data_IF_510182599106
#
_entry.id   IF_510182599106
#
_cell.length_a   1.000
_cell.length_b   1.000
_cell.length_c   1.000
_cell.angle_alpha   90.00
_cell.angle_beta   90.00
_cell.angle_gamma   90.00
#
_symmetry.space_group_name_H-M   'P 1'
#
loop_
_entity.id
_entity.type
_entity.pdbx_description
1 polymer ?
#
# COMPACT_ATOMS: atom_id res chain seq x y z
N UNK A 1 -25.72 7.02 -8.61
CA UNK A 1 -25.29 7.65 -10.11
C UNK A 1 -23.78 6.78 -10.01
N UNK A 2 -23.43 6.24 -10.88
CA UNK A 2 -22.26 5.34 -11.24
C UNK A 2 -20.96 6.18 -11.70
N UNK A 3 -19.70 6.17 -10.93
CA UNK A 3 -18.42 6.84 -10.93
C UNK A 3 -17.83 6.43 -12.54
N UNK A 4 -17.05 6.94 -12.54
CA UNK A 4 -16.01 5.99 -13.75
C UNK A 4 -15.09 5.75 -12.49
N UNK A 5 -14.06 4.74 -13.14
CA UNK A 5 -12.78 4.36 -12.14
C UNK A 5 -11.70 5.08 -12.13
N UNK A 6 -11.52 5.75 -13.48
CA UNK A 6 -10.36 7.16 -13.56
C UNK A 6 -10.71 8.30 -12.43
N UNK A 7 -11.90 8.46 -12.75
CA UNK A 7 -12.46 9.68 -11.84
C UNK A 7 -12.51 9.13 -10.11
N UNK A 8 -12.97 8.11 -9.91
CA UNK A 8 -12.75 7.55 -8.41
C UNK A 8 -10.92 7.38 -8.06
N UNK A 9 -10.26 7.20 -9.11
CA UNK A 9 -9.08 7.46 -8.09
C UNK A 9 -7.89 8.38 -8.49
N UNK A 10 -8.43 9.58 -9.08
CA UNK A 10 -8.71 10.67 -8.93
C UNK A 10 -8.93 11.36 -7.47
N UNK A 11 -9.87 11.19 -7.30
CA UNK A 11 -11.06 11.42 -6.02
C UNK A 11 -9.92 10.67 -4.50
N UNK A 12 -9.80 9.78 -4.78
CA UNK A 12 -8.99 8.95 -4.30
C UNK A 12 -7.45 10.12 -4.14
N UNK A 13 -6.75 9.86 -4.94
CA UNK A 13 -5.33 10.93 -4.79
C UNK A 13 -5.69 12.19 -4.51
N UNK A 14 -6.25 12.76 -4.93
CA UNK A 14 -7.28 13.95 -4.02
C UNK A 14 -7.19 13.81 -2.28
N UNK A 15 -7.53 12.88 -1.91
CA UNK A 15 -7.91 12.62 0.01
C UNK A 15 -6.81 12.36 0.40
N UNK A 16 -5.60 11.83 -0.74
CA UNK A 16 -4.82 11.26 -0.03
C UNK A 16 -3.17 12.32 0.03
N UNK A 17 -3.27 12.95 -0.64
CA UNK A 17 -3.06 14.53 -0.46
C UNK A 17 -3.63 15.10 0.43
N UNK A 18 -5.03 15.60 0.93
CA UNK A 18 -5.44 16.36 1.75
C UNK A 18 -6.81 16.46 1.88
N UNK A 19 -7.23 15.20 3.00
CA UNK A 19 -8.61 14.81 3.14
C UNK A 19 -9.16 16.44 3.85
N UNK A 20 -8.67 17.09 4.41
CA UNK A 20 -9.78 18.32 4.93
C UNK A 20 -10.40 18.96 3.71
N UNK A 21 -9.41 19.14 2.79
CA UNK A 21 -9.56 20.12 1.32
C UNK A 21 -10.51 19.20 0.67
N UNK A 22 -10.86 17.96 0.90
CA UNK A 22 -11.26 17.11 0.05
C UNK A 22 -12.50 17.02 0.80
N UNK A 23 -12.69 17.36 1.66
CA UNK A 23 -14.40 17.63 2.75
C UNK A 23 -14.79 18.83 2.21
N UNK A 24 -13.78 20.04 2.19
CA UNK A 24 -14.62 21.20 2.06
C UNK A 24 -15.34 21.28 0.33
N UNK A 25 -14.20 20.70 -0.55
CA UNK A 25 -14.76 20.98 -1.94
C UNK A 25 -16.05 20.37 -2.01
N UNK A 26 -16.21 19.51 -1.24
CA UNK A 26 -17.33 18.49 -1.50
C UNK A 26 -18.39 18.71 -0.60
N UNK A 27 -18.65 19.53 0.73
CA UNK A 27 -19.41 19.68 1.60
C UNK A 27 -19.98 21.34 0.66
N UNK A 28 -19.64 22.45 0.22
CA UNK A 28 -19.29 23.09 -0.26
C UNK A 28 -20.06 23.32 -1.69
N UNK A 29 -19.80 21.88 -2.69
CA UNK A 29 -20.70 21.46 -4.21
C UNK A 29 -19.87 21.97 -5.05
N UNK A 30 -18.83 22.18 -4.48
CA UNK A 30 -17.79 23.32 -5.82
C UNK A 30 -17.63 22.12 -6.93
N UNK A 31 -17.48 20.68 -6.49
CA UNK A 31 -16.70 19.67 -7.62
C UNK A 31 -18.38 18.60 -7.13
N UNK A 32 -18.57 17.53 -7.88
CA UNK A 32 -19.18 16.00 -7.65
C UNK A 32 -18.26 15.42 -7.55
N UNK A 33 -18.11 14.84 -6.11
CA UNK A 33 -17.32 14.48 -5.38
C UNK A 33 -17.48 13.37 -4.76
N UNK A 34 -17.43 11.89 -4.87
CA UNK A 34 -18.03 10.90 -4.39
C UNK A 34 -17.58 11.07 -2.36
N UNK A 35 -18.90 10.27 -2.28
CA UNK A 35 -18.88 10.31 -0.63
C UNK A 35 -17.49 9.77 -0.10
N UNK A 36 -16.93 9.41 1.56
CA UNK A 36 -15.81 8.44 1.78
C UNK A 36 -16.53 7.44 1.85
N UNK A 37 -17.47 7.16 2.24
CA UNK A 37 -17.90 5.35 2.00
C UNK A 37 -17.69 5.13 0.95
N UNK A 38 -18.07 5.85 -0.12
CA UNK A 38 -17.80 5.23 -1.28
C UNK A 38 -16.71 5.20 -2.08
N UNK A 39 -15.63 5.87 -1.54
CA UNK A 39 -14.52 5.72 -1.75
C UNK A 39 -13.52 4.84 -0.88
N UNK A 40 -14.21 4.43 0.33
CA UNK A 40 -13.65 3.18 1.17
C UNK A 40 -13.78 1.90 0.85
N UNK A 41 -15.69 1.70 0.09
CA UNK A 41 -15.97 0.41 -0.65
C UNK A 41 -14.35 0.41 -2.08
N UNK A 42 -14.47 1.36 -2.74
CA UNK A 42 -13.45 1.34 -3.71
C UNK A 42 -11.69 0.60 -3.47
N UNK A 43 -11.71 1.69 -2.16
CA UNK A 43 -10.26 1.29 -1.04
C UNK A 43 -10.01 -0.71 -0.81
N UNK A 44 -11.45 -0.74 -0.51
CA UNK A 44 -11.43 -2.33 0.02
C UNK A 44 -10.90 -3.32 -1.12
N UNK A 45 -11.41 -2.88 -2.89
CA UNK A 45 -10.79 -3.94 -3.48
C UNK A 45 -9.28 -4.14 -3.71
N UNK A 46 -8.74 -2.54 -3.48
CA UNK A 46 -7.09 -2.71 -3.25
C UNK A 46 -6.53 -3.57 -2.12
N UNK A 47 -6.92 -4.74 -1.86
CA UNK A 47 -5.90 -5.88 -1.07
C UNK A 47 -4.84 -5.58 -0.91
N UNK A 48 -3.95 -4.93 -0.43
CA UNK A 48 -2.27 -4.91 -0.19
C UNK A 48 -2.49 -6.07 0.98
N UNK A 49 -1.97 -7.27 1.03
CA UNK A 49 -1.35 -8.03 1.55
C UNK A 49 -0.09 -7.48 1.93
N UNK A 50 0.53 -7.96 3.30
CA UNK A 50 1.88 -7.71 3.17
C UNK A 50 3.42 -8.55 2.75
N UNK A 51 3.91 -8.23 2.35
CA UNK A 51 5.04 -8.83 1.34
C UNK A 51 4.39 -8.56 0.41
N UNK A 52 4.90 -8.81 -0.60
CA UNK A 52 5.48 -8.86 -2.33
C UNK A 52 3.91 -9.24 -2.54
N UNK A 53 3.18 -8.15 -3.55
CA UNK A 53 1.79 -8.16 -4.28
C UNK A 53 2.64 -8.63 -5.81
N UNK A 54 2.42 -9.87 -6.05
CA UNK A 54 2.64 -9.89 -7.73
C UNK A 54 1.79 -9.03 -8.80
N UNK A 55 0.60 -8.95 -8.40
CA UNK A 55 0.08 -7.84 -9.30
C UNK A 55 0.57 -6.55 -9.82
N UNK A 56 1.49 -6.15 -8.81
CA UNK A 56 2.15 -5.03 -8.80
C UNK A 56 3.47 -5.01 -9.36
N UNK A 57 4.30 -6.37 -9.25
CA UNK A 57 4.84 -6.76 -10.33
C UNK A 57 4.84 -6.55 -12.17
N UNK A 58 3.74 -7.61 -11.60
CA UNK A 58 3.44 -7.85 -13.24
C UNK A 58 3.22 -6.40 -13.85
N UNK A 59 2.38 -5.26 -13.30
CA UNK A 59 2.41 -4.07 -13.50
C UNK A 59 3.13 -3.37 -13.95
N UNK A 60 4.43 -3.84 -13.38
CA UNK A 60 5.45 -2.92 -13.42
C UNK A 60 6.79 -3.45 -14.82
N UNK A 61 6.61 -4.86 -14.82
CA UNK A 61 6.98 -5.56 -15.96
C UNK A 61 6.05 -4.70 -17.36
N UNK A 62 5.24 -4.75 -17.01
CA UNK A 62 4.33 -3.99 -18.32
C UNK A 62 5.20 -2.29 -18.64
N UNK A 63 4.94 -1.43 -17.36
CA UNK A 63 5.70 -0.03 -17.56
C UNK A 63 7.13 -0.26 -18.10
N UNK A 64 7.64 -1.67 -17.59
CA UNK A 64 9.35 -1.34 -17.68
C UNK A 64 9.25 -1.68 -19.10
N UNK A 65 8.96 -3.04 -20.24
CA UNK A 65 9.10 -3.74 -21.48
C UNK A 65 9.52 -2.47 -22.78
N UNK A 66 9.13 -1.39 -22.28
CA UNK A 66 9.81 -0.28 -23.07
C UNK A 66 10.95 0.76 -23.20
N UNK A 67 11.37 0.07 -21.68
CA UNK A 67 12.55 1.14 -21.22
C UNK A 67 13.96 0.19 -21.46
N UNK A 68 15.06 1.19 -21.10
CA UNK A 68 16.48 0.97 -21.81
C UNK A 68 16.67 0.43 -20.84
N UNK A 69 17.81 -0.67 -20.78
CA UNK A 69 18.03 -1.59 -19.95
C UNK A 69 19.08 -1.40 -18.64
N UNK A 70 20.04 -0.46 -19.26
CA UNK A 70 21.08 0.58 -18.11
C UNK A 70 19.54 1.04 -16.68
N UNK A 71 18.58 1.98 -17.65
CA UNK A 71 18.08 2.77 -16.78
C UNK A 71 17.05 1.70 -15.49
N UNK A 72 17.18 0.37 -16.00
CA UNK A 72 16.56 -0.76 -14.78
C UNK A 72 17.43 -1.06 -13.78
N UNK A 73 18.47 -0.39 -13.83
CA UNK A 73 19.52 -0.62 -12.32
C UNK A 73 19.34 0.32 -11.59
N UNK A 74 18.95 -0.60 -10.36
CA UNK A 74 18.80 0.41 -8.81
C UNK A 74 19.65 -0.29 -7.73
N UNK A 75 19.20 0.15 -6.96
CA UNK A 75 19.60 -0.08 -5.46
C UNK A 75 17.99 -0.93 -4.51
N UNK A 76 18.70 -1.92 -4.12
CA UNK A 76 17.59 -2.46 -3.22
C UNK A 76 18.02 -2.10 -1.40
N UNK A 77 17.24 -0.95 -1.49
CA UNK A 77 17.35 -0.29 0.08
C UNK A 77 16.24 -1.29 0.97
N UNK A 78 16.85 -1.42 2.07
CA UNK A 78 15.97 -2.26 3.20
C UNK A 78 15.97 -1.47 5.04
N UNK A 79 15.10 -1.37 5.05
CA UNK A 79 15.19 -1.22 6.74
C UNK A 79 13.89 -1.29 7.50
N UNK A 80 13.99 -1.25 8.85
CA UNK A 80 13.24 -1.64 9.69
C UNK A 80 12.77 -0.20 10.74
N UNK A 81 11.19 -0.35 10.27
CA UNK A 81 10.59 0.51 11.24
C UNK A 81 9.82 0.38 12.39
N UNK A 82 10.35 0.85 13.12
CA UNK A 82 9.68 -0.04 15.09
C UNK A 82 8.06 0.52 14.79
N UNK A 83 7.12 -0.58 14.90
CA UNK A 83 5.96 -0.55 15.28
C UNK A 83 5.47 -0.47 16.78
N UNK A 84 4.61 0.46 16.77
CA UNK A 84 3.17 -0.25 18.09
C UNK A 84 2.92 -1.84 18.24
N UNK A 85 2.56 -2.67 18.91
CA UNK A 85 2.06 -3.96 18.86
C UNK A 85 0.96 -3.56 19.46
N UNK A 86 0.18 -3.94 18.17
CA UNK A 86 -1.10 -4.02 18.61
C UNK A 86 -1.59 -4.84 17.54
N UNK A 87 -3.10 -5.61 18.29
CA UNK A 87 -3.87 -6.49 17.52
C UNK A 87 -5.43 -6.16 16.79
N UNK A 88 -5.50 -5.46 15.82
CA UNK A 88 -6.47 -5.12 15.35
C UNK A 88 -7.11 -6.30 14.08
N UNK A 89 -8.74 -6.51 14.58
CA UNK A 89 -9.63 -7.48 13.94
C UNK A 89 -9.91 -6.67 12.59
N UNK A 90 -9.98 -7.08 11.64
CA UNK A 90 -10.07 -6.29 10.05
C UNK A 90 -11.20 -7.25 10.24
N UNK A 91 -12.18 -6.30 8.93
CA UNK A 91 -13.57 -6.19 8.88
C UNK A 91 -13.90 -7.76 8.39
N UNK A 92 -12.92 -8.93 8.64
CA UNK A 92 -13.33 -10.34 8.04
C UNK A 92 -12.81 -11.20 8.67
N UNK A 93 -13.06 -10.85 9.90
CA UNK A 93 -12.65 -11.70 11.06
C UNK A 93 -11.30 -11.94 11.20
N UNK A 94 -10.21 -11.59 9.69
CA UNK A 94 -8.77 -11.64 10.35
C UNK A 94 -8.13 -10.62 11.40
N UNK A 95 -7.91 -11.86 11.75
CA UNK A 95 -6.62 -11.09 13.18
C UNK A 95 -5.55 -10.72 12.14
N UNK A 96 -4.75 -9.20 12.65
CA UNK A 96 -3.82 -8.50 12.22
C UNK A 96 -3.03 -8.31 13.43
N UNK A 97 -1.39 -8.24 13.34
CA UNK A 97 -0.53 -7.34 14.65
C UNK A 97 0.87 -8.62 14.94
N UNK A 98 -0.06 -9.54 14.39
CA UNK A 98 0.97 -11.18 14.65
C UNK A 98 2.60 -10.91 14.02
N UNK A 99 3.39 -11.70 13.75
CA UNK A 99 4.69 -11.63 13.29
C UNK A 99 4.32 -12.42 11.77
N UNK A 100 4.43 -11.85 11.01
CA UNK A 100 4.18 -11.88 9.53
C UNK A 100 5.48 -12.19 8.99
N UNK A 101 6.01 -13.31 8.44
CA UNK A 101 7.70 -13.76 7.50
C UNK A 101 6.87 -14.69 6.43
N UNK A 102 5.44 -14.93 6.59
CA UNK A 102 4.98 -15.55 5.52
C UNK A 102 5.78 -17.27 5.41
N UNK A 103 6.16 -17.98 4.45
CA UNK A 103 6.46 -19.50 4.78
C UNK A 103 8.13 -19.52 5.91
N UNK A 104 8.37 -18.43 6.18
CA UNK A 104 9.71 -17.95 7.19
C UNK A 104 9.29 -18.42 8.67
N UNK A 105 7.87 -18.13 8.42
CA UNK A 105 6.96 -18.03 10.04
C UNK A 105 7.22 -18.94 11.12
N UNK A 106 8.00 -19.55 11.76
CA UNK A 106 8.11 -20.09 12.79
C UNK A 106 7.47 -20.53 13.40
N UNK A 107 6.37 -21.30 14.12
CA UNK A 107 5.23 -21.59 15.11
C UNK A 107 5.09 -20.98 16.08
N UNK A 108 6.95 -20.75 16.64
CA UNK A 108 6.61 -20.45 18.01
C UNK A 108 6.52 -18.58 17.73
N UNK A 109 6.67 -18.23 16.27
CA UNK A 109 5.96 -16.51 16.27
C UNK A 109 5.00 -16.16 15.63
N UNK A 110 4.29 -17.44 15.18
CA UNK A 110 2.83 -17.13 14.86
C UNK A 110 2.13 -16.66 15.72
N UNK A 111 2.49 -16.30 17.34
CA UNK A 111 1.41 -16.00 18.22
C UNK A 111 2.12 -14.47 18.83
N UNK A 112 3.31 -14.10 18.68
CA UNK A 112 3.81 -13.05 19.00
C UNK A 112 3.30 -11.69 18.13
N UNK A 113 3.80 -10.74 18.61
CA UNK A 113 2.86 -9.25 18.55
C UNK A 113 4.11 -9.12 17.32
N UNK A 114 4.07 -8.17 16.28
CA UNK A 114 4.82 -7.71 15.37
C UNK A 114 5.15 -6.18 16.01
N UNK A 115 6.53 -6.11 16.25
CA UNK A 115 7.26 -4.74 16.85
C UNK A 115 7.93 -4.24 15.41
N UNK A 116 8.04 -5.01 14.75
CA UNK A 116 8.78 -3.96 13.69
C UNK A 116 8.47 -4.40 12.34
N UNK A 117 8.15 -3.48 11.37
CA UNK A 117 7.55 -3.65 9.53
C UNK A 117 9.43 -3.30 9.06
N UNK A 118 9.39 -4.38 8.38
CA UNK A 118 10.46 -4.50 7.44
C UNK A 118 9.96 -3.83 6.41
N UNK A 119 10.76 -2.81 5.71
CA UNK A 119 10.34 -2.09 4.36
C UNK A 119 11.51 -2.32 3.45
N UNK A 120 10.91 -2.60 1.96
CA UNK A 120 12.08 -2.92 1.14
C UNK A 120 11.46 -2.28 -0.16
N UNK A 121 12.36 -1.41 -0.37
CA UNK A 121 11.78 -0.35 -1.61
C UNK A 121 13.55 -0.56 -2.66
N UNK A 122 12.68 -0.27 -3.96
CA UNK A 122 14.07 -0.35 -5.20
C UNK A 122 13.36 0.87 -5.32
N UNK A 123 14.96 1.53 -5.88
CA UNK A 123 15.44 3.21 -5.94
C UNK A 123 16.46 2.91 -7.01
N UNK A 124 15.90 3.19 -8.44
CA UNK A 124 16.63 3.19 -9.92
C UNK A 124 17.40 4.39 -9.48
N UNK A 125 18.52 4.01 -10.73
CA UNK A 125 20.00 5.10 -10.44
C UNK A 125 19.39 5.82 -11.66
N UNK A 126 18.78 5.84 -12.04
CA UNK A 126 18.50 6.70 -13.49
C UNK A 126 17.05 7.26 -13.72
N UNK A 127 16.06 6.07 -13.29
CA UNK A 127 14.50 6.83 -13.21
C UNK A 127 14.03 7.22 -11.86
N UNK A 128 13.42 8.24 -11.86
CA UNK A 128 12.69 8.72 -10.81
C UNK A 128 11.49 8.17 -9.67
N UNK A 129 11.33 6.78 -10.44
CA UNK A 129 10.15 5.92 -9.84
C UNK A 129 10.71 4.93 -9.00
N UNK A 130 10.49 5.08 -7.48
CA UNK A 130 11.03 4.40 -6.26
C UNK A 130 9.36 3.84 -6.17
N UNK A 131 9.70 2.30 -5.83
CA UNK A 131 8.37 1.20 -5.42
C UNK A 131 8.99 1.06 -3.78
N UNK A 132 8.18 0.99 -2.76
CA UNK A 132 8.34 0.63 -1.18
C UNK A 132 7.11 -0.61 -1.14
N UNK A 133 7.62 -1.62 -0.02
CA UNK A 133 6.52 -2.51 0.29
C UNK A 133 7.27 -2.83 1.52
N UNK A 134 6.33 -3.36 2.52
CA UNK A 134 6.27 -3.40 3.97
C UNK A 134 5.72 -4.47 4.45
N UNK A 135 6.52 -5.37 5.41
CA UNK A 135 6.23 -6.20 6.14
C UNK A 135 6.38 -6.62 7.72
N UNK A 136 5.19 -6.78 8.00
CA UNK A 136 5.47 -7.06 10.24
C UNK A 136 6.58 -8.15 10.24
N UNK A 137 7.47 -7.54 11.27
CA UNK A 137 8.59 -9.04 11.70
C UNK A 137 8.78 -8.39 13.21
N UNK A 138 8.73 -9.51 13.78
CA UNK A 138 9.18 -9.23 15.16
C UNK A 138 11.29 -9.70 15.10
N UNK A 139 11.90 -9.14 16.18
CA UNK A 139 12.77 -9.03 16.70
C UNK A 139 13.31 -10.35 17.39
#
# INVERSE_FOLDING_TARGET
MAYDKLWVLECILMQMKSLQLYEHIRKHEIMALPSKTCLDKHFQGFKSTFGFNPKVFSALEQKTKDTYEFSLHGGLVFDELKLYENIALKAREKLSGFVDLGNFTEPEHKTSLSDHGLIIMFQPFQARASISYARGAAR
#
